data_IF_113209635550
#
_entry.id   IF_113209635550
#
_cell.length_a   1.000
_cell.length_b   1.000
_cell.length_c   1.000
_cell.angle_alpha   90.00
_cell.angle_beta   90.00
_cell.angle_gamma   90.00
#
_symmetry.space_group_name_H-M   'P 1'
#
loop_
_entity.id
_entity.type
_entity.pdbx_description
1 polymer ?
#
# COMPACT_ATOMS: atom_id res chain seq x y z
N UNK A 1 -21.17 -5.42 1.58
CA UNK A 1 -22.88 -4.88 0.55
C UNK A 1 -22.94 -2.92 0.51
N UNK A 2 -22.64 -2.69 -0.61
CA UNK A 2 -22.57 -1.05 -1.04
C UNK A 2 -24.56 -1.07 -1.11
N UNK A 3 -25.51 0.26 -0.35
CA UNK A 3 -26.44 0.08 -1.10
C UNK A 3 -27.15 1.45 -1.85
N UNK A 4 -25.95 1.84 -1.74
CA UNK A 4 -25.91 3.55 -2.26
C UNK A 4 -24.62 3.94 -3.31
N UNK A 5 -24.27 4.19 -4.28
CA UNK A 5 -23.40 4.78 -5.01
C UNK A 5 -23.37 6.30 -5.42
N UNK A 6 -23.92 7.11 -4.84
CA UNK A 6 -24.23 8.59 -4.70
C UNK A 6 -23.06 9.48 -4.66
N UNK A 7 -22.02 8.48 -3.85
CA UNK A 7 -20.59 9.42 -3.57
C UNK A 7 -19.77 8.35 -4.30
N UNK A 8 -19.94 7.37 -5.27
CA UNK A 8 -18.85 7.04 -6.09
C UNK A 8 -18.44 7.94 -7.55
N UNK A 9 -17.72 8.34 -7.23
CA UNK A 9 -16.87 9.25 -8.43
C UNK A 9 -16.67 9.08 -9.55
N UNK A 10 -16.59 7.27 -9.76
CA UNK A 10 -16.43 6.43 -11.12
C UNK A 10 -18.03 6.95 -11.79
N UNK A 11 -18.88 6.96 -11.50
CA UNK A 11 -20.78 6.96 -11.72
C UNK A 11 -20.99 7.83 -11.80
N UNK A 12 -21.11 9.05 -10.69
CA UNK A 12 -21.10 10.60 -10.65
C UNK A 12 -21.07 11.20 -11.14
N UNK A 13 -19.80 11.32 -12.18
CA UNK A 13 -19.23 12.10 -12.70
C UNK A 13 -18.39 13.20 -11.67
N UNK A 14 -18.38 13.12 -10.61
CA UNK A 14 -18.09 13.93 -9.27
C UNK A 14 -15.93 14.08 -10.05
N UNK A 15 -15.96 14.04 -11.20
CA UNK A 15 -14.89 13.69 -11.45
C UNK A 15 -13.25 14.96 -10.85
N UNK A 16 -14.17 16.22 -10.52
CA UNK A 16 -13.03 17.06 -9.83
C UNK A 16 -12.84 16.85 -8.39
N UNK A 17 -13.55 16.20 -8.01
CA UNK A 17 -12.77 15.94 -6.30
C UNK A 17 -11.84 13.87 -6.55
N UNK A 18 -11.60 14.13 -5.60
CA UNK A 18 -11.03 12.56 -5.28
C UNK A 18 -11.61 11.61 -5.35
N UNK A 19 -11.07 10.68 -6.01
CA UNK A 19 -11.86 9.12 -6.21
C UNK A 19 -12.28 8.64 -4.93
N UNK A 20 -13.32 8.76 -4.79
CA UNK A 20 -13.99 7.55 -3.69
C UNK A 20 -14.80 5.99 -4.45
N UNK A 21 -14.32 5.21 -4.19
CA UNK A 21 -14.94 3.71 -4.82
C UNK A 21 -16.17 3.51 -4.23
N UNK A 22 -16.67 4.05 -3.95
CA UNK A 22 -18.17 3.93 -3.20
C UNK A 22 -19.18 3.27 -4.20
N UNK A 23 -19.18 2.02 -5.05
CA UNK A 23 -19.69 1.69 -5.45
C UNK A 23 -20.64 0.37 -4.95
N UNK A 24 -21.85 0.69 -5.51
CA UNK A 24 -22.79 -0.61 -5.24
C UNK A 24 -22.67 -1.78 -5.55
N UNK A 25 -22.21 -2.64 -4.58
CA UNK A 25 -22.45 -4.02 -4.86
C UNK A 25 -22.31 -5.07 -4.19
N UNK A 26 -22.36 -6.26 -3.68
CA UNK A 26 -22.33 -7.86 -3.58
C UNK A 26 -21.31 -8.55 -3.83
N UNK A 27 -20.06 -8.15 -3.34
CA UNK A 27 -18.67 -8.72 -3.71
C UNK A 27 -18.65 -10.36 -2.74
N UNK A 28 -18.28 -11.66 -3.22
CA UNK A 28 -17.43 -12.24 -2.58
C UNK A 28 -15.86 -12.35 -2.62
N UNK A 29 -15.77 -11.75 -1.64
CA UNK A 29 -14.73 -11.28 -0.69
C UNK A 29 -13.62 -12.14 -0.74
N UNK A 30 -13.62 -13.74 -0.06
CA UNK A 30 -12.81 -14.31 -0.12
C UNK A 30 -13.22 -15.78 -0.32
N UNK A 31 -13.06 -16.45 -1.22
CA UNK A 31 -13.02 -17.90 -1.40
C UNK A 31 -12.49 -19.32 -1.82
N UNK A 32 -11.14 -20.08 -0.80
CA UNK A 32 -10.40 -20.51 -1.34
C UNK A 32 -10.10 -22.04 -0.53
N UNK A 33 -9.69 -22.90 -0.64
CA UNK A 33 -9.17 -24.06 -0.34
C UNK A 33 -7.81 -24.19 -0.14
N UNK A 34 -7.17 -23.96 1.49
CA UNK A 34 -5.93 -24.30 2.25
C UNK A 34 -5.64 -25.84 2.16
N UNK A 35 -4.56 -25.98 1.73
CA UNK A 35 -3.89 -27.79 2.02
C UNK A 35 -2.29 -27.58 2.83
N UNK A 36 -2.89 -27.79 4.24
CA UNK A 36 -1.57 -27.99 4.90
C UNK A 36 -1.42 -28.93 5.28
N UNK A 37 -0.10 -29.56 4.89
CA UNK A 37 0.85 -31.16 4.61
C UNK A 37 1.65 -30.82 5.77
N UNK A 38 1.94 -30.20 6.35
CA UNK A 38 2.72 -29.83 7.65
C UNK A 38 2.64 -28.18 8.23
N UNK A 39 3.68 -27.79 9.41
CA UNK A 39 3.28 -26.85 9.80
C UNK A 39 4.15 -25.98 9.16
N UNK A 40 4.58 -26.45 8.42
CA UNK A 40 6.02 -25.53 7.44
C UNK A 40 5.59 -25.72 5.86
N UNK A 41 4.48 -26.23 5.61
CA UNK A 41 4.46 -26.38 4.30
C UNK A 41 2.48 -25.86 4.02
N UNK A 42 2.13 -24.92 3.49
CA UNK A 42 1.24 -25.16 2.77
C UNK A 42 0.49 -24.41 1.69
N UNK A 43 -0.28 -24.91 0.89
CA UNK A 43 -0.79 -24.51 -0.46
C UNK A 43 -2.63 -23.83 -0.48
N UNK A 44 -2.45 -22.74 -1.00
CA UNK A 44 -4.05 -21.89 -0.73
C UNK A 44 -4.24 -22.19 -2.75
N UNK A 45 -5.62 -21.95 -2.70
CA UNK A 45 -5.78 -21.55 -4.18
C UNK A 45 -7.24 -21.18 -3.93
N UNK A 46 -7.55 -20.37 -4.91
CA UNK A 46 -8.75 -19.36 -5.04
C UNK A 46 -8.29 -18.05 -4.54
N UNK A 47 -9.83 -17.28 -4.90
CA UNK A 47 -9.81 -15.72 -3.90
C UNK A 47 -9.43 -15.84 -2.93
N UNK A 48 -8.50 -14.99 -2.51
CA UNK A 48 -7.76 -14.92 -1.50
C UNK A 48 -6.82 -13.46 -0.90
N UNK A 49 -6.52 -13.11 0.09
CA UNK A 49 -6.25 -12.13 0.13
C UNK A 49 -4.42 -12.14 0.87
N UNK A 50 -3.48 -11.37 -0.08
CA UNK A 50 -2.23 -11.46 -0.09
C UNK A 50 -1.70 -9.90 0.69
N UNK A 51 -1.27 -9.96 1.25
CA UNK A 51 -0.20 -8.89 1.84
C UNK A 51 1.37 -9.37 1.88
N UNK A 52 1.91 -8.52 1.32
CA UNK A 52 3.72 -9.09 1.44
C UNK A 52 3.97 -7.85 1.97
N UNK A 53 5.25 -8.07 3.35
CA UNK A 53 5.79 -7.16 4.10
C UNK A 53 5.13 -6.02 4.59
N UNK A 54 5.47 -5.02 4.26
CA UNK A 54 5.06 -3.80 4.39
C UNK A 54 3.64 -3.15 3.62
N UNK A 55 3.47 -3.94 2.85
CA UNK A 55 2.53 -3.53 1.98
C UNK A 55 2.57 -2.64 0.93
N UNK A 56 4.13 -2.28 0.12
CA UNK A 56 4.19 -0.85 -0.12
C UNK A 56 4.52 -1.80 -1.67
N UNK A 57 4.42 -2.53 -2.21
CA UNK A 57 4.37 -3.24 -3.22
C UNK A 57 2.97 -4.26 -3.16
N UNK A 58 2.61 -5.28 -2.74
CA UNK A 58 1.68 -6.35 -2.75
C UNK A 58 0.75 -5.93 -1.34
N UNK A 59 -0.89 -5.72 -1.65
CA UNK A 59 -1.36 -5.63 0.17
C UNK A 59 -2.64 -5.64 -0.22
N UNK A 60 -3.84 -5.57 0.52
CA UNK A 60 -5.28 -5.78 0.33
C UNK A 60 -6.03 -4.60 0.29
N UNK A 61 -5.48 -3.03 0.26
CA UNK A 61 -6.31 -1.85 0.44
C UNK A 61 -6.79 -1.89 1.60
N UNK A 62 -7.18 -2.63 2.65
CA UNK A 62 -7.92 -2.89 3.57
C UNK A 62 -8.98 -1.42 4.15
N UNK A 63 -8.24 -0.45 3.68
CA UNK A 63 -8.83 0.93 3.94
C UNK A 63 -10.20 1.49 3.68
N UNK A 64 -10.09 0.48 2.45
CA UNK A 64 -11.72 0.82 1.58
C UNK A 64 -12.54 -0.52 2.24
N UNK A 65 -13.96 0.16 1.38
CA UNK A 65 -15.22 -0.60 1.64
C UNK A 65 -15.08 -2.38 1.33
N UNK A 66 -14.02 -2.28 -0.11
CA UNK A 66 -13.88 -3.51 -0.66
C UNK A 66 -12.45 -3.69 -0.62
N UNK A 67 -11.90 -4.47 -0.58
CA UNK A 67 -10.42 -5.08 -0.30
C UNK A 67 -10.38 -5.47 -1.81
N UNK A 68 -8.67 -5.59 -2.06
CA UNK A 68 -8.36 -5.77 -3.18
C UNK A 68 -8.26 -7.31 -2.86
N UNK A 69 -7.91 -8.16 -3.68
CA UNK A 69 -8.09 -9.51 -3.73
C UNK A 69 -7.68 -10.46 -5.16
N UNK A 70 -7.15 -11.45 -4.93
CA UNK A 70 -6.66 -11.87 -6.00
C UNK A 70 -6.99 -13.49 -6.32
N UNK A 71 -7.49 -13.72 -7.05
CA UNK A 71 -7.66 -15.26 -7.82
C UNK A 71 -6.11 -15.84 -7.95
N UNK A 72 -5.56 -16.94 -7.02
CA UNK A 72 -4.32 -17.46 -7.02
C UNK A 72 -4.38 -18.63 -6.58
N UNK A 73 -3.00 -18.90 -6.81
CA UNK A 73 -2.74 -20.27 -6.41
C UNK A 73 -1.34 -19.61 -4.98
N UNK A 74 -1.19 -20.21 -3.80
CA UNK A 74 -0.14 -19.59 -3.04
C UNK A 74 0.47 -20.74 -2.40
N UNK A 75 1.56 -20.64 -2.20
CA UNK A 75 2.60 -21.72 -1.20
C UNK A 75 3.50 -20.95 -0.26
N UNK A 76 3.35 -20.93 0.77
CA UNK A 76 4.18 -20.83 1.94
C UNK A 76 5.13 -21.81 2.27
N UNK A 77 6.30 -21.90 2.39
CA UNK A 77 7.42 -22.53 3.03
C UNK A 77 8.56 -22.20 3.82
N UNK A 78 7.95 -23.22 5.20
CA UNK A 78 8.54 -22.24 6.51
C UNK A 78 9.50 -23.16 7.25
N UNK A 79 10.58 -24.24 6.95
CA UNK A 79 11.56 -25.02 6.91
C UNK A 79 11.90 -24.71 8.40
N UNK A 80 12.16 -23.48 8.93
CA UNK A 80 12.52 -22.91 10.45
C UNK A 80 12.21 -21.75 10.57
N UNK A 81 12.00 -21.35 12.36
CA UNK A 81 12.01 -19.77 12.24
C UNK A 81 12.38 -18.83 11.44
N UNK A 82 13.60 -19.45 10.95
CA UNK A 82 14.49 -17.85 10.90
C UNK A 82 14.59 -17.92 9.50
N UNK A 83 13.80 -18.82 8.72
CA UNK A 83 13.48 -18.70 7.41
C UNK A 83 12.06 -19.04 6.26
N UNK A 84 11.54 -17.88 5.78
CA UNK A 84 10.29 -18.52 5.21
C UNK A 84 10.40 -17.89 3.52
N UNK A 85 9.18 -19.13 2.76
CA UNK A 85 9.26 -18.42 1.41
C UNK A 85 8.42 -18.50 1.00
N UNK A 86 7.70 -17.94 0.36
CA UNK A 86 6.57 -17.19 -0.50
C UNK A 86 6.82 -17.23 -2.06
N UNK A 87 5.65 -17.95 -2.75
CA UNK A 87 5.42 -17.83 -3.77
C UNK A 87 3.84 -18.32 -4.05
N UNK A 88 3.20 -17.16 -5.14
CA UNK A 88 2.34 -17.13 -5.73
C UNK A 88 2.03 -16.65 -7.48
N UNK A 89 1.24 -17.19 -8.10
CA UNK A 89 0.79 -17.37 -9.16
C UNK A 89 -1.03 -16.69 -9.17
N UNK A 90 -1.08 -15.27 -9.67
CA UNK A 90 -2.28 -14.70 -9.96
C UNK A 90 -2.88 -14.56 -11.13
N UNK A 91 -3.77 -14.94 -11.21
CA UNK A 91 -4.66 -14.89 -12.72
C UNK A 91 -5.59 -13.72 -12.63
N UNK A 92 -6.07 -13.14 -11.38
CA UNK A 92 -6.78 -12.10 -11.80
C UNK A 92 -6.71 -11.29 -10.46
N UNK A 93 -6.67 -9.90 -10.68
CA UNK A 93 -6.73 -8.87 -9.74
C UNK A 93 -8.56 -8.90 -9.21
N UNK A 94 -8.70 -8.77 -8.14
CA UNK A 94 -9.75 -7.89 -8.06
C UNK A 94 -9.80 -6.72 -7.32
N UNK A 95 -10.36 -5.38 -7.99
CA UNK A 95 -9.97 -4.34 -7.05
C UNK A 95 -10.95 -3.36 -6.13
N UNK A 96 -10.68 -2.46 -5.54
CA UNK A 96 -11.23 -1.77 -4.58
C UNK A 96 -12.61 -1.65 -5.72
N UNK A 97 -13.11 -1.11 -6.83
CA UNK A 97 -13.96 -0.22 -7.66
C UNK A 97 -15.24 -1.07 -7.78
N UNK A 98 -15.32 -2.45 -6.82
CA UNK A 98 -16.55 -3.37 -6.66
C UNK A 98 -16.41 -4.25 -8.15
N UNK A 99 -17.97 -4.62 -8.05
CA UNK A 99 -18.36 -5.77 -9.11
C UNK A 99 -19.00 -4.98 -10.65
N UNK A 100 -19.14 -3.84 -10.54
CA UNK A 100 -19.70 -3.21 -11.61
C UNK A 100 -18.55 -2.41 -12.15
N UNK A 101 -18.80 -2.14 -14.05
CA UNK A 101 -17.62 -1.62 -14.80
C UNK A 101 -17.71 -0.12 -14.41
N UNK A 102 -16.39 0.81 -14.36
CA UNK A 102 -16.33 1.97 -14.54
C UNK A 102 -17.27 2.40 -15.17
N UNK A 103 -17.98 3.93 -15.59
CA UNK A 103 -18.23 4.40 -16.50
C UNK A 103 -17.71 6.14 -16.15
N UNK A 104 -17.35 6.28 -17.17
CA UNK A 104 -17.14 5.71 -19.01
C UNK A 104 -16.40 4.64 -18.61
N UNK A 105 -16.26 3.72 -19.43
CA UNK A 105 -15.48 2.26 -19.82
C UNK A 105 -14.65 2.59 -20.15
N UNK A 106 -13.94 4.02 -20.49
CA UNK A 106 -12.40 4.03 -20.87
C UNK A 106 -11.28 4.24 -19.51
N UNK A 107 -12.01 3.88 -18.23
CA UNK A 107 -11.17 4.24 -17.42
C UNK A 107 -11.06 2.61 -17.08
N UNK A 108 -10.19 2.00 -17.80
CA UNK A 108 -9.78 0.71 -17.23
C UNK A 108 -9.04 0.55 -15.97
N UNK A 109 -8.33 1.63 -14.98
CA UNK A 109 -7.36 1.56 -14.07
C UNK A 109 -8.65 1.14 -12.88
N UNK A 110 -10.10 1.41 -12.92
CA UNK A 110 -10.78 1.50 -11.87
C UNK A 110 -11.48 0.56 -12.62
N UNK A 111 -11.15 -0.21 -13.37
CA UNK A 111 -12.08 -1.63 -13.36
C UNK A 111 -12.18 -2.88 -12.28
N UNK A 112 -13.69 -3.17 -12.41
CA UNK A 112 -13.89 -4.08 -11.12
C UNK A 112 -12.88 -5.25 -10.57
N UNK A 113 -11.96 -5.87 -12.40
CA UNK A 113 -10.94 -6.61 -12.42
C UNK A 113 -10.26 -6.46 -13.30
N UNK A 114 -8.80 -6.73 -12.99
CA UNK A 114 -7.65 -6.93 -13.95
C UNK A 114 -7.57 -8.59 -14.24
N UNK A 115 -7.26 -9.27 -15.37
CA UNK A 115 -6.94 -10.38 -16.18
C UNK A 115 -5.20 -9.87 -16.10
N UNK A 116 -5.01 -10.87 -15.14
CA UNK A 116 -2.89 -10.93 -15.19
C UNK A 116 -2.77 -12.05 -15.09
N UNK A 117 -1.17 -12.19 -15.18
CA UNK A 117 -0.07 -13.54 -15.00
C UNK A 117 0.76 -13.15 -14.37
N UNK A 118 0.81 -13.00 -12.56
CA UNK A 118 1.52 -12.27 -12.00
C UNK A 118 2.14 -13.84 -10.75
N UNK A 119 3.80 -13.73 -11.07
CA UNK A 119 4.09 -14.28 -10.26
C UNK A 119 5.07 -13.78 -9.39
N UNK A 120 4.70 -14.09 -7.89
CA UNK A 120 5.13 -12.83 -6.66
C UNK A 120 6.32 -14.15 -5.94
N UNK A 121 7.03 -13.99 -5.87
CA UNK A 121 8.57 -14.68 -4.86
C UNK A 121 9.12 -14.20 -3.44
N UNK A 122 9.27 -13.81 -2.73
CA UNK A 122 9.83 -13.61 -1.37
C UNK A 122 10.10 -14.29 -0.84
N UNK A 123 11.57 -14.22 -0.44
CA UNK A 123 12.56 -14.73 0.68
C UNK A 123 12.91 -14.20 2.01
N UNK A 124 12.15 -14.52 3.20
CA UNK A 124 12.44 -13.76 4.52
C UNK A 124 13.00 -14.64 5.44
N UNK A 125 14.30 -13.58 5.57
CA UNK A 125 15.32 -13.88 7.13
C UNK A 125 14.91 -13.25 8.10
N UNK A 126 15.11 -13.99 9.03
CA UNK A 126 14.50 -13.43 10.88
C UNK A 126 15.82 -13.88 11.47
N UNK A 127 16.73 -13.22 11.09
CA UNK A 127 18.52 -13.85 11.82
C UNK A 127 18.33 -13.40 13.56
N UNK A 128 17.94 -12.34 13.74
CA UNK A 128 17.82 -11.34 15.18
C UNK A 128 17.33 -10.36 14.91
N UNK A 129 16.69 -9.91 16.54
CA UNK A 129 16.16 -8.47 16.28
C UNK A 129 16.72 -7.31 15.56
N UNK A 130 18.20 -7.68 15.51
CA UNK A 130 18.41 -6.50 14.65
C UNK A 130 18.80 -6.95 13.47
N UNK A 131 18.25 -7.89 12.63
CA UNK A 131 18.63 -8.12 11.04
C UNK A 131 17.36 -8.75 10.92
N UNK A 132 16.34 -8.35 9.81
CA UNK A 132 15.64 -8.97 9.19
C UNK A 132 15.85 -8.84 7.89
N UNK A 133 15.54 -9.51 6.88
CA UNK A 133 15.88 -9.45 5.46
C UNK A 133 15.00 -9.94 4.78
N UNK A 134 14.52 -9.33 4.00
CA UNK A 134 13.66 -9.99 2.87
C UNK A 134 13.99 -9.41 1.48
N UNK A 135 14.23 -10.58 0.63
CA UNK A 135 14.21 -10.76 -0.90
C UNK A 135 13.15 -10.77 -1.66
N UNK A 136 13.02 -9.72 -2.85
CA UNK A 136 12.09 -10.28 -3.73
C UNK A 136 12.17 -10.35 -5.28
N UNK A 137 11.18 -11.05 -5.82
CA UNK A 137 10.91 -10.64 -7.25
C UNK A 137 9.43 -10.48 -7.61
N UNK A 138 8.98 -9.59 -8.01
CA UNK A 138 7.80 -9.44 -8.65
C UNK A 138 7.53 -9.02 -10.17
N UNK A 139 7.09 -10.48 -10.91
CA UNK A 139 6.89 -10.19 -12.08
C UNK A 139 5.06 -9.87 -12.68
N UNK A 140 4.64 -8.95 -12.85
CA UNK A 140 3.58 -8.52 -12.95
C UNK A 140 3.47 -8.12 -14.32
N UNK A 141 2.25 -8.95 -14.83
CA UNK A 141 1.81 -9.00 -16.52
C UNK A 141 0.28 -8.82 -16.38
N UNK A 142 -0.39 -7.17 -16.87
CA UNK A 142 -1.43 -7.04 -16.73
C UNK A 142 -2.29 -7.10 -18.04
N UNK A 143 -2.80 -8.21 -18.27
CA UNK A 143 -3.12 -8.37 -20.08
C UNK A 143 -3.91 -6.96 -20.49
N UNK A 144 -5.21 -6.67 -19.58
CA UNK A 144 -5.84 -5.34 -19.92
C UNK A 144 -5.38 -4.21 -19.39
N UNK A 145 -3.88 -4.46 -18.75
CA UNK A 145 -3.32 -2.68 -18.94
C UNK A 145 -1.99 -2.94 -19.09
N UNK A 146 -1.58 -3.03 -20.35
CA UNK A 146 -0.24 -3.87 -20.33
C UNK A 146 0.61 -2.49 -20.10
N UNK A 147 0.67 -1.31 -19.75
CA UNK A 147 1.31 0.07 -19.00
C UNK A 147 2.12 -0.11 -17.65
N UNK A 148 1.12 -1.18 -17.17
CA UNK A 148 1.06 -1.23 -15.79
C UNK A 148 2.28 -2.59 -15.56
N UNK A 149 2.25 -3.41 -16.48
CA UNK A 149 3.43 -4.66 -16.47
C UNK A 149 4.68 -4.05 -16.36
N UNK A 150 5.65 -4.73 -15.07
CA UNK A 150 6.58 -4.80 -14.68
C UNK A 150 7.67 -5.78 -13.94
N UNK A 151 8.42 -5.86 -14.24
CA UNK A 151 9.41 -6.83 -12.70
C UNK A 151 9.92 -5.69 -11.88
N UNK A 152 10.26 -6.32 -10.88
CA UNK A 152 10.61 -5.63 -9.75
C UNK A 152 10.97 -6.51 -8.76
N UNK A 153 12.53 -6.73 -8.89
CA UNK A 153 13.59 -7.33 -7.44
C UNK A 153 14.27 -6.29 -6.77
N UNK A 154 13.94 -6.37 -5.23
CA UNK A 154 14.64 -5.75 -3.97
C UNK A 154 15.10 -6.22 -2.92
N UNK A 155 15.48 -6.17 -2.49
CA UNK A 155 15.83 -6.06 -0.87
C UNK A 155 15.41 -5.24 0.34
N UNK A 156 14.73 -5.63 1.21
CA UNK A 156 14.50 -4.93 2.49
C UNK A 156 15.11 -5.41 3.49
N UNK A 157 15.80 -4.27 4.19
CA UNK A 157 16.57 -4.78 5.79
C UNK A 157 15.71 -4.19 7.08
N UNK A 158 15.46 -4.85 7.52
CA UNK A 158 15.04 -4.03 8.95
C UNK A 158 15.50 -4.63 10.63
N UNK A 159 15.44 -3.63 11.26
CA UNK A 159 16.17 -4.12 12.68
C UNK A 159 15.55 -3.25 13.74
N UNK A 160 15.78 -3.95 14.82
CA UNK A 160 15.43 -3.01 16.29
C UNK A 160 16.47 -3.34 17.20
N UNK A 161 17.17 -1.87 17.54
CA UNK A 161 17.84 -2.17 19.01
C UNK A 161 17.59 -1.35 19.86
N UNK A 162 17.19 -1.85 20.98
CA UNK A 162 16.45 -1.08 22.26
C UNK A 162 15.14 -0.47 21.85
N UNK A 163 15.12 1.12 22.17
CA UNK A 163 14.04 1.66 21.39
C UNK A 163 13.86 2.24 20.38
N UNK A 164 15.11 2.08 19.57
CA UNK A 164 15.57 2.55 18.05
C UNK A 164 15.25 1.19 17.26
N UNK A 165 14.63 1.66 15.80
CA UNK A 165 14.14 0.83 14.62
C UNK A 165 15.07 1.54 13.48
N UNK A 166 14.94 0.48 12.69
CA UNK A 166 15.10 0.86 11.54
C UNK A 166 15.00 0.14 10.12
N UNK A 167 14.55 0.64 8.89
CA UNK A 167 14.31 0.19 7.82
C UNK A 167 15.30 0.69 6.69
N UNK A 168 16.08 -0.30 5.33
CA UNK A 168 16.61 0.19 4.70
C UNK A 168 16.15 -0.61 3.81
N UNK A 169 15.69 -0.37 2.54
CA UNK A 169 15.19 -1.01 1.20
C UNK A 169 15.66 -0.72 -0.07
N UNK A 170 16.08 -1.22 -1.02
CA UNK A 170 16.35 -1.17 -2.61
C UNK A 170 15.59 -1.91 -3.42
N UNK A 171 15.04 -1.49 -4.19
CA UNK A 171 14.27 -1.86 -5.66
C UNK A 171 14.40 -1.64 -6.92
N UNK A 172 14.46 -2.22 -8.01
CA UNK A 172 14.83 -1.80 -9.13
C UNK A 172 13.70 -2.65 -10.05
N UNK A 173 13.27 -1.51 -10.60
CA UNK A 173 12.11 -2.29 -12.33
C UNK A 173 12.27 -1.61 -12.93
N UNK A 174 12.11 -2.46 -14.36
CA UNK A 174 12.43 -2.81 -15.69
C UNK A 174 10.58 -3.10 -15.98
N UNK A 175 10.72 -2.81 -17.72
CA UNK A 175 9.51 -3.21 -18.54
C UNK A 175 9.27 -4.76 -18.05
N UNK A 176 8.22 -5.45 -18.19
CA UNK A 176 8.40 -6.89 -18.23
C UNK A 176 6.94 -7.32 -19.31
N UNK A 177 6.89 -8.09 -20.06
CA UNK A 177 5.73 -8.72 -20.89
C UNK A 177 5.11 -7.72 -21.93
N UNK A 178 4.05 -7.27 -21.61
CA UNK A 178 3.53 -6.63 -23.24
C UNK A 178 4.11 -4.43 -22.82
N UNK A 179 4.53 -4.20 -22.21
CA UNK A 179 5.06 -2.98 -21.68
C UNK A 179 5.47 -2.31 -22.75
N UNK A 180 4.82 -1.30 -22.96
CA UNK A 180 4.93 -0.30 -24.42
C UNK A 180 6.40 0.35 -24.34
N UNK A 181 6.64 0.76 -23.20
CA UNK A 181 7.79 1.40 -23.27
C UNK A 181 9.03 0.79 -21.96
N UNK A 182 10.16 0.32 -22.68
CA UNK A 182 11.78 0.26 -22.61
C UNK A 182 12.08 1.37 -20.75
N UNK A 183 12.20 0.63 -19.81
CA UNK A 183 12.50 1.98 -18.71
C UNK A 183 13.41 1.06 -17.70
N UNK A 184 14.08 1.80 -16.66
CA UNK A 184 14.57 1.14 -15.85
C UNK A 184 14.88 2.60 -14.73
N UNK A 185 14.01 2.08 -13.78
CA UNK A 185 13.52 3.12 -12.35
C UNK A 185 14.13 2.29 -11.17
N UNK A 186 14.80 2.73 -10.16
CA UNK A 186 14.99 2.42 -8.72
C UNK A 186 14.20 2.93 -7.91
N UNK A 187 14.02 2.12 -6.73
CA UNK A 187 13.59 2.76 -5.60
C UNK A 187 14.40 1.88 -4.47
N UNK A 188 14.41 3.73 -3.24
CA UNK A 188 14.92 3.47 -2.29
C UNK A 188 14.13 4.29 -1.01
N UNK A 189 13.91 3.58 -0.01
CA UNK A 189 13.64 3.88 0.91
C UNK A 189 14.63 3.54 2.44
N UNK A 190 14.82 4.52 3.40
CA UNK A 190 15.22 4.60 4.32
C UNK A 190 14.22 5.32 5.65
N UNK A 191 13.85 4.43 6.74
CA UNK A 191 13.58 5.07 7.54
C UNK A 191 14.41 4.80 9.11
N UNK A 192 14.58 5.63 9.72
CA UNK A 192 15.25 5.54 11.18
C UNK A 192 13.53 5.74 12.53
N UNK A 193 13.41 4.94 13.20
CA UNK A 193 12.48 5.32 14.28
C UNK A 193 13.00 4.98 15.78
N UNK A 194 12.28 5.64 17.00
CA UNK A 194 12.05 5.81 18.37
C UNK A 194 11.28 5.05 18.94
N UNK A 195 11.41 4.10 19.99
CA UNK A 195 10.12 3.84 20.33
C UNK A 195 9.99 5.02 21.82
N UNK A 196 9.00 5.79 21.99
CA UNK A 196 9.08 6.59 23.80
C UNK A 196 8.27 5.78 24.45
N UNK A 197 8.72 5.78 25.77
CA UNK A 197 8.82 4.51 26.60
C UNK A 197 8.55 5.53 27.99
N UNK A 198 7.76 5.21 28.96
CA UNK A 198 6.91 5.53 30.28
C UNK A 198 6.93 4.49 31.22
N UNK A 199 7.52 4.05 31.96
CA UNK A 199 8.54 3.24 33.20
C UNK A 199 7.51 1.76 32.31
N UNK A 200 8.66 1.63 31.30
CA UNK A 200 8.60 0.58 30.73
C UNK A 200 7.43 0.49 29.67
N UNK A 201 6.42 1.16 29.79
CA UNK A 201 5.68 0.90 28.49
C UNK A 201 5.60 1.83 27.70
N UNK A 202 6.14 1.08 26.09
CA UNK A 202 5.84 2.64 24.86
C UNK A 202 4.40 3.27 25.17
N UNK A 203 4.59 4.73 25.46
CA UNK A 203 3.35 5.73 25.10
C UNK A 203 3.22 6.41 24.06
N UNK A 204 4.29 6.23 22.92
CA UNK A 204 4.28 6.28 21.33
C UNK A 204 5.83 5.94 20.39
N UNK A 205 5.40 6.54 19.63
CA UNK A 205 6.98 6.28 18.79
C UNK A 205 6.73 7.75 17.65
N UNK A 206 7.99 7.82 17.25
CA UNK A 206 8.26 8.59 15.91
C UNK A 206 9.48 8.13 15.18
N UNK A 207 8.71 8.63 13.50
CA UNK A 207 10.08 8.16 12.86
C UNK A 207 10.33 9.19 11.77
N UNK A 208 11.30 9.07 11.22
CA UNK A 208 11.83 10.40 10.13
C UNK A 208 12.08 9.17 8.65
N UNK A 209 11.63 9.44 7.71
CA UNK A 209 11.91 8.75 6.37
C UNK A 209 12.29 9.61 5.15
N UNK A 210 12.88 8.83 4.42
CA UNK A 210 13.06 8.79 2.93
C UNK A 210 12.69 7.91 1.93
N UNK A 211 11.86 8.23 1.12
CA UNK A 211 11.62 7.39 0.40
C UNK A 211 11.85 8.30 -1.53
N UNK A 212 12.23 7.04 -2.24
CA UNK A 212 12.72 7.68 -3.82
C UNK A 212 11.58 6.54 -4.41
N UNK A 213 10.87 7.55 -5.28
CA UNK A 213 10.48 6.62 -6.69
C UNK A 213 10.90 6.95 -7.69
N UNK A 214 12.33 6.28 -8.30
CA UNK A 214 12.78 6.74 -9.33
C UNK A 214 12.23 7.10 -10.71
N UNK A 215 12.90 7.81 -11.70
CA UNK A 215 12.21 7.88 -13.05
C UNK A 215 13.59 7.67 -13.84
N UNK A 216 12.96 7.16 -15.01
CA UNK A 216 14.17 6.71 -15.99
C UNK A 216 13.50 8.21 -17.02
N UNK A 217 14.84 8.95 -17.02
CA UNK A 217 14.51 10.61 -17.67
C UNK A 217 13.23 11.39 -18.02
N UNK A 218 12.76 11.14 -16.77
CA UNK A 218 11.00 11.69 -16.54
C UNK A 218 10.17 11.15 -17.66
N UNK A 219 10.57 10.00 -18.23
CA UNK A 219 9.51 9.21 -19.21
C UNK A 219 8.53 8.55 -18.76
N UNK A 220 8.93 7.24 -17.84
CA UNK A 220 8.26 6.63 -16.69
C UNK A 220 8.63 6.82 -15.46
N UNK A 221 8.41 6.44 -14.53
CA UNK A 221 8.64 6.00 -12.57
C UNK A 221 7.97 5.10 -12.47
N UNK A 222 9.32 4.89 -11.17
CA UNK A 222 8.95 3.51 -10.52
C UNK A 222 7.45 3.31 -10.02
N UNK A 223 6.44 2.32 -10.64
CA UNK A 223 5.13 2.07 -10.09
C UNK A 223 4.84 0.85 -9.25
N UNK A 224 4.12 1.07 -8.34
CA UNK A 224 3.38 0.04 -7.15
C UNK A 224 2.23 -0.15 -7.07
N UNK A 225 1.83 -1.14 -8.61
CA UNK A 225 0.40 -0.81 -9.10
C UNK A 225 -0.25 -1.77 -7.57
N UNK A 226 0.05 -2.54 -7.35
CA UNK A 226 -0.91 -3.51 -6.19
C UNK A 226 -0.50 -3.04 -4.58
N UNK A 227 0.34 -1.98 -4.32
CA UNK A 227 0.19 -1.28 -2.94
C UNK A 227 -1.10 -1.24 -2.43
N UNK A 228 -1.20 -1.52 -0.98
CA UNK A 228 -1.81 -0.67 -0.15
C UNK A 228 -1.59 1.14 -0.15
N UNK A 229 -1.56 1.34 -0.99
CA UNK A 229 -1.30 2.73 -1.69
C UNK A 229 -1.54 4.20 -0.74
N UNK A 230 -2.54 4.27 0.06
CA UNK A 230 -2.97 5.26 1.25
C UNK A 230 -2.74 5.03 2.41
N UNK A 231 -1.65 4.13 2.57
CA UNK A 231 -0.34 3.95 3.66
C UNK A 231 1.11 4.38 3.45
N UNK A 232 0.91 5.58 2.30
CA UNK A 232 2.44 5.94 1.10
C UNK A 232 1.98 7.07 0.71
N UNK A 233 3.29 7.92 0.96
CA UNK A 233 2.98 9.05 -0.21
C UNK A 233 1.85 10.12 0.66
N UNK A 234 1.64 10.31 1.74
CA UNK A 234 0.42 10.76 2.50
C UNK A 234 -0.88 10.35 2.30
N UNK A 235 -1.91 10.73 3.16
CA UNK A 235 -3.63 10.71 3.07
C UNK A 235 -4.30 11.32 2.38
N UNK A 236 -3.46 12.17 1.21
CA UNK A 236 -4.28 13.04 0.81
C UNK A 236 -4.78 12.20 -0.70
N UNK A 237 -3.95 11.06 -0.89
CA UNK A 237 -4.00 9.97 -2.25
C UNK A 237 -3.26 11.23 -3.66
N UNK A 238 -2.14 12.24 -2.95
CA UNK A 238 -1.82 12.60 -4.49
C UNK A 238 -0.90 12.01 -4.84
N UNK A 239 -0.16 10.96 -5.25
CA UNK A 239 0.61 10.33 -5.46
C UNK A 239 0.69 8.67 -4.84
N UNK A 240 -0.73 8.47 -5.98
CA UNK A 240 -1.46 6.95 -6.07
C UNK A 240 -0.67 6.11 -7.01
N UNK A 241 -0.18 7.23 -7.80
CA UNK A 241 0.41 6.89 -9.24
C UNK A 241 1.73 7.73 -9.21
N UNK A 242 3.27 7.24 -9.22
CA UNK A 242 4.22 8.00 -9.27
C UNK A 242 4.42 8.98 -10.49
N UNK A 243 4.49 10.36 -10.28
CA UNK A 243 4.70 11.06 -12.09
C UNK A 243 5.77 10.95 -12.23
N UNK A 244 5.65 10.96 -13.74
CA UNK A 244 6.80 10.98 -14.42
C UNK A 244 8.21 10.89 -14.53
N UNK A 245 8.34 12.14 -13.58
CA UNK A 245 9.56 12.54 -13.26
C UNK A 245 10.20 12.18 -12.04
N UNK A 246 9.16 11.06 -11.40
CA UNK A 246 9.18 10.55 -9.99
C UNK A 246 9.15 10.97 -8.90
N UNK A 247 9.45 10.46 -7.98
CA UNK A 247 8.50 11.36 -6.39
C UNK A 247 10.14 11.08 -5.37
N UNK A 248 10.50 11.92 -4.84
CA UNK A 248 11.16 11.87 -3.58
C UNK A 248 10.03 12.63 -2.41
N UNK A 249 9.94 11.61 -1.24
CA UNK A 249 9.24 12.00 -0.02
C UNK A 249 10.27 12.09 1.19
N UNK A 250 10.11 13.05 1.65
CA UNK A 250 11.20 12.84 2.95
C UNK A 250 9.86 13.12 3.96
N UNK A 251 9.85 12.74 5.13
CA UNK A 251 8.47 12.43 5.86
C UNK A 251 9.17 12.12 7.43
N UNK A 252 7.98 12.97 8.34
CA UNK A 252 7.98 12.35 9.80
C UNK A 252 6.97 12.03 10.06
N UNK A 253 6.57 10.99 10.74
CA UNK A 253 5.65 10.31 11.60
C UNK A 253 5.78 10.28 12.76
N UNK A 254 4.75 10.38 13.56
CA UNK A 254 4.29 10.01 15.12
C UNK A 254 2.98 9.75 15.46
N UNK A 255 3.32 8.54 16.45
CA UNK A 255 1.98 7.82 17.04
C UNK A 255 2.00 7.80 18.48
N UNK A 256 1.08 8.04 19.20
CA UNK A 256 0.85 7.96 20.68
C UNK A 256 -0.75 7.38 20.98
N UNK A 257 -0.11 7.12 22.34
CA UNK A 257 -1.18 6.35 23.19
C UNK A 257 -1.60 7.46 24.12
N UNK A 258 -2.96 7.77 23.36
CA UNK A 258 -3.93 9.26 24.49
C UNK A 258 -4.96 8.56 25.10
N UNK A 259 -5.48 8.90 26.30
CA UNK A 259 -6.18 8.55 27.07
C UNK A 259 -6.69 7.03 27.31
N UNK A 260 -5.80 6.32 27.69
CA UNK A 260 -5.98 4.92 27.71
C UNK A 260 -7.01 4.15 26.67
N UNK A 261 -7.43 4.73 26.36
CA UNK A 261 -7.75 4.06 24.67
C UNK A 261 -7.94 4.85 23.39
N UNK A 262 -7.00 5.98 23.45
CA UNK A 262 -7.14 6.40 22.43
C UNK A 262 -5.58 6.23 21.65
N UNK A 263 -5.63 6.29 20.17
CA UNK A 263 -4.25 6.62 19.80
C UNK A 263 -4.46 7.85 18.47
N UNK A 264 -3.35 9.06 18.77
CA UNK A 264 -3.10 10.02 18.02
C UNK A 264 -2.22 9.55 16.81
N UNK A 265 -2.36 10.16 15.72
CA UNK A 265 -1.56 9.78 14.78
C UNK A 265 -1.25 11.47 14.17
N UNK A 266 0.29 11.63 13.79
CA UNK A 266 0.59 12.84 12.91
C UNK A 266 1.95 12.03 11.90
N UNK A 267 1.41 13.01 10.46
CA UNK A 267 2.25 12.61 9.49
C UNK A 267 2.57 13.96 8.73
N UNK A 268 4.12 14.25 8.70
CA UNK A 268 4.15 15.41 7.81
C UNK A 268 5.60 15.32 6.57
N UNK A 269 4.80 15.40 5.29
CA UNK A 269 5.57 14.72 4.43
C UNK A 269 5.76 16.37 3.16
N UNK A 270 7.38 15.90 2.94
CA UNK A 270 7.72 17.19 1.73
C UNK A 270 8.28 16.44 0.33
N UNK A 271 7.33 16.80 -0.74
CA UNK A 271 7.82 16.36 -1.91
C UNK A 271 8.70 16.91 -3.32
N UNK A 272 9.51 16.20 -3.78
CA UNK A 272 9.86 16.71 -5.14
C UNK A 272 9.89 15.78 -5.68
N UNK A 273 9.74 16.23 -7.06
CA UNK A 273 10.22 14.99 -8.14
C UNK A 273 11.85 14.48 -8.08
N UNK A 274 11.63 13.60 -8.23
CA UNK A 274 13.25 12.69 -8.63
C UNK A 274 14.61 13.26 -9.79
N UNK A 275 13.36 13.50 -11.20
CA UNK A 275 14.31 14.26 -11.85
C UNK A 275 13.46 15.88 -12.04
N UNK A 276 14.55 16.68 -12.58
CA UNK A 276 14.19 18.33 -12.81
C UNK A 276 13.94 18.99 -11.77
N UNK A 277 14.31 17.77 -10.67
CA UNK A 277 13.77 18.89 -8.68
C UNK A 277 12.90 19.97 -8.63
N UNK A 278 11.75 19.00 -9.49
CA UNK A 278 10.35 20.26 -9.20
C UNK A 278 9.56 19.87 -7.68
N UNK A 279 9.25 21.20 -7.32
CA UNK A 279 8.46 21.07 -5.81
C UNK A 279 7.14 20.59 -5.85
N UNK A 280 6.73 19.39 -5.34
CA UNK A 280 5.13 19.01 -5.73
C UNK A 280 4.54 19.39 -4.01
N UNK A 281 5.20 20.17 -3.44
CA UNK A 281 4.49 20.74 -2.17
C UNK A 281 4.76 19.18 -0.82
N UNK A 282 3.48 19.86 -0.30
CA UNK A 282 3.95 19.14 1.07
C UNK A 282 2.10 19.21 1.75
N UNK A 283 2.26 17.88 2.43
CA UNK A 283 1.29 17.36 3.20
C UNK A 283 1.30 17.31 4.34
N UNK A 284 0.46 18.04 5.69
CA UNK A 284 0.10 17.89 6.83
C UNK A 284 -0.94 17.19 7.13
N UNK A 285 -1.03 15.80 8.26
CA UNK A 285 -1.88 14.95 8.51
C UNK A 285 -2.20 14.46 9.48
N UNK A 286 -3.33 14.08 10.63
CA UNK A 286 -3.95 14.17 12.11
C UNK A 286 -4.82 13.06 11.89
N UNK A 287 -4.62 12.24 12.76
CA UNK A 287 -6.03 11.25 12.94
C UNK A 287 -6.10 10.91 14.55
N UNK A 288 -7.16 10.98 15.12
CA UNK A 288 -7.61 10.50 16.26
C UNK A 288 -8.37 8.94 15.95
N UNK A 289 -7.56 7.70 16.33
CA UNK A 289 -9.05 7.03 16.87
C UNK A 289 -9.17 6.60 18.55
N UNK A 290 -10.54 6.29 18.74
CA UNK A 290 -10.76 5.47 20.28
C UNK A 290 -11.74 4.55 20.24
N UNK A 291 -11.26 3.56 20.77
CA UNK A 291 -11.97 2.09 21.57
C UNK A 291 -13.10 2.90 22.38
N UNK A 292 -14.60 2.75 21.92
CA UNK A 292 -15.61 3.44 22.44
C UNK A 292 -16.00 2.35 23.79
N UNK A 293 -16.78 2.67 24.64
CA UNK A 293 -17.01 1.54 25.52
C UNK A 293 -17.67 0.12 25.32
N UNK A 294 -18.61 0.40 24.06
CA UNK A 294 -19.44 -0.77 23.68
C UNK A 294 -18.27 -1.93 23.23
N UNK A 295 -18.06 -3.46 23.03
CA UNK A 295 -17.41 -3.75 22.97
C UNK A 295 -17.44 -4.20 21.48
N UNK A 296 -16.02 -3.90 20.82
CA UNK A 296 -15.91 -4.03 19.34
C UNK A 296 -16.22 -2.63 18.76
N UNK A 297 -17.08 -1.60 19.71
CA UNK A 297 -16.57 -0.51 18.42
C UNK A 297 -15.58 0.39 18.74
N UNK A 298 -15.14 1.20 17.78
CA UNK A 298 -14.53 2.33 17.71
C UNK A 298 -14.94 3.22 16.82
N UNK A 299 -13.88 4.51 17.05
CA UNK A 299 -14.67 6.07 15.81
C UNK A 299 -13.14 6.32 15.47
N UNK A 300 -13.25 6.44 14.18
CA UNK A 300 -11.93 7.38 13.79
C UNK A 300 -12.02 8.91 13.35
N UNK A 301 -11.17 9.84 13.14
CA UNK A 301 -11.33 11.19 12.86
C UNK A 301 -10.06 10.91 12.40
N UNK A 302 -9.88 11.64 10.80
CA UNK A 302 -8.74 11.93 10.37
C UNK A 302 -8.67 12.94 9.46
N UNK A 303 -7.63 13.75 9.26
CA UNK A 303 -7.68 14.94 8.38
C UNK A 303 -6.18 14.97 7.63
N UNK A 304 -6.07 15.47 6.58
CA UNK A 304 -5.30 15.74 5.56
C UNK A 304 -5.33 16.88 4.80
N UNK A 305 -4.64 18.03 4.80
CA UNK A 305 -4.29 19.08 4.11
C UNK A 305 -2.43 19.31 2.85
N UNK A 306 -2.87 18.51 2.26
CA UNK A 306 -1.93 18.74 0.49
C UNK A 306 -1.60 20.21 0.04
N UNK A 307 -0.57 20.61 0.26
CA UNK A 307 -0.57 22.03 -0.28
C UNK A 307 0.42 22.31 -1.65
N UNK A 308 0.19 22.05 -2.53
CA UNK A 308 0.52 22.05 -4.07
C UNK A 308 1.38 23.19 -4.36
N UNK A 309 2.62 22.94 -4.88
CA UNK A 309 3.74 23.83 -5.31
C UNK A 309 3.45 23.55 -7.57
N UNK A 310 4.46 22.90 -7.77
CA UNK A 310 4.45 22.73 -9.03
C UNK A 310 3.56 21.33 -9.42
N UNK A 311 2.67 20.75 -8.93
CA UNK A 311 1.80 19.45 -9.10
C UNK A 311 1.23 19.48 -8.22
N UNK A 312 -0.19 19.04 -9.15
CA UNK A 312 -1.75 19.08 -8.86
C UNK A 312 -2.35 20.02 -8.35
N UNK A 313 -3.34 20.21 -7.48
CA UNK A 313 -3.99 21.24 -6.51
C UNK A 313 -4.13 21.35 -4.82
N UNK A 314 -4.32 22.31 -4.44
CA UNK A 314 -4.70 21.76 -2.66
C UNK A 314 -5.63 20.80 -2.46
N UNK A 315 -5.39 20.62 -1.63
CA UNK A 315 -6.58 19.09 -1.34
C UNK A 315 -6.67 18.99 0.00
N UNK A 316 -7.79 18.79 0.67
CA UNK A 316 -7.85 18.76 2.03
C UNK A 316 -9.20 17.94 1.70
N UNK A 317 -8.63 16.81 3.19
CA UNK A 317 -9.84 15.28 3.42
C UNK A 317 -10.12 15.49 4.70
N UNK A 318 -11.31 14.81 4.96
CA UNK A 318 -11.75 14.42 6.11
C UNK A 318 -12.22 13.20 6.17
N UNK A 319 -11.71 12.48 7.50
CA UNK A 319 -12.51 10.78 7.17
C UNK A 319 -12.95 10.97 8.68
N UNK A 320 -14.90 10.42 8.87
CA UNK A 320 -15.30 10.25 9.98
C UNK A 320 -15.97 8.48 9.79
N UNK A 321 -15.35 7.78 10.72
CA UNK A 321 -15.39 6.64 10.26
C UNK A 321 -16.18 5.85 11.87
N UNK A 322 -16.92 5.17 11.99
CA UNK A 322 -17.48 4.14 13.14
C UNK A 322 -17.16 2.56 12.70
N UNK A 323 -16.70 1.82 13.70
CA UNK A 323 -16.25 0.61 12.90
C UNK A 323 -16.78 -0.17 14.32
N UNK A 324 -17.30 -1.33 13.83
CA UNK A 324 -17.87 -2.13 14.46
C UNK A 324 -17.67 -3.87 14.79
N UNK A 325 -16.77 -4.34 15.34
CA UNK A 325 -16.47 -5.82 15.50
C UNK A 325 -16.81 -6.70 16.36
N UNK A 326 -17.86 -7.31 15.80
CA UNK A 326 -18.81 -8.52 16.51
C UNK A 326 -17.76 -10.00 16.73
#
# INVERSE_FOLDING_TARGET
VEINDEFNSTRNSQTQYSTVPDAENLQLNQAYLKYVYNPNFDLTVGRQTINLDNQRFVGTVAWRQNDQTFDAVSLNYKPCKEFGLFYSYIDQVNTIFGSEEPEPKFIQAQASKQESKIHLIQAKMNYNPLLNAVVYGYLMDFEDLAAWSNQTYGLRVTGKKNDFKYSAEYANQTEYADQPTDYDADYYALELGYNISSQSTTIGDISIGYEVLGSDDGKIAFQTPLATKHKFNGWTDMFLTTPANGLKDLYITSNFNIFSKGKLGTELHQYRSEEKNIDYGQEYSISYSHTLPIKGLSALAKYSDYQANDFGVDTQKLWLQVAYKY
#
